data_IF_207840663736
#
_entry.id   IF_207840663736
#
_cell.length_a   1.000
_cell.length_b   1.000
_cell.length_c   1.000
_cell.angle_alpha   90.00
_cell.angle_beta   90.00
_cell.angle_gamma   90.00
#
_symmetry.space_group_name_H-M   'P 1'
#
loop_
_entity.id
_entity.type
_entity.pdbx_description
1 polymer ?
#
# COMPACT_ATOMS: atom_id res chain seq x y z
N UNK A 1 -37.87 79.31 30.14
CA UNK A 1 -36.68 79.28 31.29
C UNK A 1 -35.51 78.58 30.90
N UNK A 2 -34.32 79.66 30.47
CA UNK A 2 -32.95 78.96 30.82
C UNK A 2 -32.56 77.56 31.22
N UNK A 3 -31.47 77.18 31.20
CA UNK A 3 -30.31 76.70 30.40
C UNK A 3 -29.93 75.89 30.63
N UNK A 4 -28.64 75.37 29.60
CA UNK A 4 -27.42 74.69 29.40
C UNK A 4 -26.50 75.50 29.55
N UNK A 5 -25.03 74.98 30.39
CA UNK A 5 -24.64 73.62 29.64
C UNK A 5 -23.30 73.02 30.21
N UNK A 6 -22.69 72.05 30.37
CA UNK A 6 -21.52 71.76 30.33
C UNK A 6 -20.82 70.76 31.54
N UNK A 7 -19.76 69.77 31.16
CA UNK A 7 -18.15 69.58 31.73
C UNK A 7 -18.03 68.50 32.94
N UNK A 8 -17.35 67.52 32.14
CA UNK A 8 -16.11 66.89 32.85
C UNK A 8 -15.39 66.72 34.02
N UNK A 9 -14.93 65.16 33.94
CA UNK A 9 -13.53 65.61 34.97
C UNK A 9 -13.68 65.15 36.67
N UNK A 10 -13.17 64.51 37.06
CA UNK A 10 -11.60 63.50 37.23
C UNK A 10 -11.30 63.04 38.91
N UNK A 11 -11.05 61.79 38.59
CA UNK A 11 -10.41 61.36 39.37
C UNK A 11 -10.17 61.22 40.90
N UNK A 12 -10.09 59.94 41.57
CA UNK A 12 -8.61 59.41 42.51
C UNK A 12 -8.96 58.31 43.22
N UNK A 13 -8.69 57.17 42.81
CA UNK A 13 -8.19 56.29 44.07
C UNK A 13 -6.99 55.54 43.43
N UNK A 14 -5.72 55.77 43.39
CA UNK A 14 -4.72 54.27 43.24
C UNK A 14 -4.61 53.73 44.51
N UNK A 15 -4.48 52.00 44.24
CA UNK A 15 -3.86 51.52 44.50
C UNK A 15 -3.19 49.91 44.02
N UNK A 16 -2.35 49.39 44.20
CA UNK A 16 -1.18 49.01 42.85
C UNK A 16 -1.04 47.93 42.17
N UNK A 17 -0.51 47.82 41.05
CA UNK A 17 0.60 47.28 40.28
C UNK A 17 0.80 45.37 40.91
N UNK A 18 0.03 45.00 39.76
CA UNK A 18 0.71 43.46 40.07
C UNK A 18 1.06 42.94 38.28
N UNK A 19 2.34 42.90 37.61
CA UNK A 19 2.41 43.16 35.89
C UNK A 19 2.28 41.32 36.23
N UNK A 20 1.57 40.75 35.23
CA UNK A 20 1.85 39.31 34.65
C UNK A 20 1.54 39.50 32.65
N UNK A 21 2.74 39.81 32.22
CA UNK A 21 2.43 39.53 30.81
C UNK A 21 2.62 37.98 30.46
N UNK A 22 1.19 37.40 30.16
CA UNK A 22 1.72 36.07 29.31
C UNK A 22 0.93 35.81 28.19
N UNK A 23 2.45 36.37 27.04
CA UNK A 23 2.48 35.82 25.91
C UNK A 23 2.60 34.20 25.98
N UNK A 24 1.25 33.36 25.48
CA UNK A 24 1.64 31.89 25.62
C UNK A 24 1.38 31.81 23.61
N UNK A 25 2.76 32.38 23.51
CA UNK A 25 3.09 31.69 22.07
C UNK A 25 3.18 30.42 22.44
N UNK A 26 2.48 29.42 22.02
CA UNK A 26 1.92 27.99 21.81
C UNK A 26 1.69 27.51 20.53
N UNK A 27 2.54 27.68 19.74
CA UNK A 27 2.61 27.32 18.02
C UNK A 27 1.80 26.07 17.52
N UNK A 28 0.27 26.14 16.81
CA UNK A 28 -0.11 25.06 16.23
C UNK A 28 0.80 24.16 16.00
N UNK A 29 0.48 22.79 16.74
CA UNK A 29 1.31 21.40 16.24
C UNK A 29 0.73 21.61 14.96
N UNK A 30 0.91 22.13 14.12
CA UNK A 30 0.41 21.81 12.67
C UNK A 30 1.91 20.54 12.18
N UNK A 31 1.60 18.79 13.01
CA UNK A 31 2.13 18.24 12.30
C UNK A 31 1.84 17.77 10.93
N UNK A 32 3.27 18.23 10.36
CA UNK A 32 3.66 18.87 9.15
C UNK A 32 3.46 17.32 8.66
N UNK A 33 2.59 16.35 8.59
CA UNK A 33 2.32 15.48 7.28
C UNK A 33 3.25 15.38 6.49
N UNK A 34 4.67 15.42 6.14
CA UNK A 34 5.31 14.90 5.51
C UNK A 34 4.76 14.01 4.47
N UNK A 35 3.77 14.67 3.16
CA UNK A 35 3.25 14.10 2.40
C UNK A 35 4.75 13.58 1.64
N UNK A 36 4.72 12.01 1.84
CA UNK A 36 5.54 11.20 1.32
C UNK A 36 4.93 10.87 0.05
N UNK A 37 5.68 11.56 -1.05
CA UNK A 37 5.03 11.32 -3.05
C UNK A 37 5.74 9.63 -2.47
N UNK A 38 5.17 9.05 -2.32
CA UNK A 38 5.43 7.40 -2.66
C UNK A 38 5.39 7.01 -4.17
N UNK A 39 6.75 7.15 -4.70
CA UNK A 39 7.16 7.12 -6.17
C UNK A 39 6.61 5.62 -6.09
N UNK A 40 5.47 5.83 -6.96
CA UNK A 40 4.68 4.78 -7.70
C UNK A 40 5.14 4.43 -8.91
N UNK A 41 6.26 3.40 -9.36
CA UNK A 41 6.19 3.15 -10.49
C UNK A 41 5.23 2.20 -11.06
N UNK A 42 4.96 2.07 -12.21
CA UNK A 42 4.28 1.34 -13.06
C UNK A 42 5.41 0.63 -14.21
N UNK A 43 5.43 -0.81 -13.62
CA UNK A 43 6.02 -1.61 -14.62
C UNK A 43 5.27 -2.12 -15.68
N UNK A 44 5.25 -2.55 -16.69
CA UNK A 44 5.15 -3.39 -17.62
C UNK A 44 6.42 -4.63 -17.64
N UNK A 45 5.80 -5.45 -17.24
CA UNK A 45 6.07 -6.91 -17.03
C UNK A 45 6.05 -7.61 -18.28
N UNK A 46 6.77 -8.11 -18.58
CA UNK A 46 6.90 -9.78 -19.63
C UNK A 46 7.51 -11.08 -19.18
N UNK A 47 6.87 -12.19 -19.11
CA UNK A 47 6.95 -13.19 -18.98
C UNK A 47 6.69 -13.80 -20.62
N UNK A 48 8.37 -14.65 -20.26
CA UNK A 48 8.75 -15.35 -21.52
C UNK A 48 8.55 -16.82 -21.26
N UNK A 49 7.93 -17.65 -21.44
CA UNK A 49 7.79 -19.26 -21.38
C UNK A 49 9.28 -19.73 -22.18
N UNK A 50 10.76 -19.80 -21.51
CA UNK A 50 11.82 -20.70 -22.06
C UNK A 50 11.53 -22.24 -22.04
N UNK A 51 10.63 -23.18 -21.32
CA UNK A 51 10.52 -24.24 -21.26
C UNK A 51 10.79 -24.94 -22.23
N UNK A 52 11.17 -26.38 -22.40
CA UNK A 52 10.80 -27.22 -23.48
C UNK A 52 9.59 -27.78 -23.37
N UNK A 53 8.40 -27.46 -24.52
CA UNK A 53 7.27 -28.49 -24.35
C UNK A 53 6.44 -28.54 -23.20
N UNK A 54 6.76 -27.04 -22.35
CA UNK A 54 5.61 -27.23 -21.17
C UNK A 54 5.06 -26.12 -21.10
N UNK A 55 3.74 -26.54 -21.33
CA UNK A 55 2.91 -25.08 -21.14
C UNK A 55 2.83 -24.68 -19.57
N UNK A 56 2.68 -23.16 -19.38
CA UNK A 56 2.34 -22.70 -18.11
C UNK A 56 0.93 -22.21 -17.58
N UNK A 57 0.02 -22.27 -16.58
CA UNK A 57 -0.72 -22.16 -15.78
C UNK A 57 -1.30 -20.80 -16.04
N UNK A 58 -2.58 -20.23 -15.31
CA UNK A 58 -2.71 -19.52 -14.98
C UNK A 58 -1.32 -18.90 -14.07
N UNK A 59 -1.06 -17.85 -13.91
CA UNK A 59 -0.74 -16.86 -13.20
C UNK A 59 -1.11 -15.97 -12.34
N UNK A 60 -0.31 -16.59 -10.67
CA UNK A 60 -0.52 -15.54 -10.10
C UNK A 60 -0.03 -14.60 -9.58
N UNK A 61 0.09 -13.17 -9.53
CA UNK A 61 0.78 -12.18 -9.19
C UNK A 61 0.14 -11.56 -8.06
N UNK A 62 1.37 -11.04 -6.98
CA UNK A 62 0.82 -10.37 -5.92
C UNK A 62 2.36 -9.02 -5.60
N UNK A 63 1.82 -7.96 -5.54
CA UNK A 63 3.08 -6.85 -4.91
C UNK A 63 2.58 -6.76 -4.06
N UNK A 64 3.51 -6.89 -2.92
CA UNK A 64 3.56 -6.69 -1.20
C UNK A 64 5.10 -6.38 -1.00
N UNK A 65 5.04 -6.16 1.00
CA UNK A 65 5.92 -5.71 1.23
C UNK A 65 6.97 -7.13 1.76
N UNK A 66 8.22 -6.60 1.76
CA UNK A 66 9.35 -7.88 1.42
C UNK A 66 8.59 -8.82 3.11
N UNK A 67 8.25 -7.58 4.47
CA UNK A 67 7.99 -8.38 5.63
C UNK A 67 6.41 -8.97 5.63
N UNK A 68 5.49 -9.03 4.45
CA UNK A 68 4.29 -9.48 4.20
C UNK A 68 4.11 -10.73 4.54
N UNK A 69 3.52 -12.11 4.87
CA UNK A 69 3.52 -13.69 4.89
C UNK A 69 3.76 -13.24 3.27
N UNK A 70 4.53 -14.82 3.02
CA UNK A 70 5.14 -15.03 1.68
C UNK A 70 4.35 -16.10 1.37
N UNK A 71 4.28 -16.12 -0.11
CA UNK A 71 3.68 -17.11 -0.88
C UNK A 71 4.11 -18.38 -0.71
N UNK A 72 5.07 -18.37 -0.60
CA UNK A 72 6.14 -20.09 0.06
C UNK A 72 7.63 -20.07 0.45
N UNK A 73 7.26 -20.32 1.61
CA UNK A 73 8.86 -20.70 2.52
C UNK A 73 9.17 -22.37 2.32
N UNK A 74 10.82 -22.11 1.97
CA UNK A 74 11.22 -23.37 1.96
C UNK A 74 10.90 -24.36 3.14
N UNK A 75 11.24 -25.79 2.77
CA UNK A 75 11.08 -27.05 4.16
C UNK A 75 9.50 -26.27 4.35
N UNK A 76 8.87 -25.56 4.36
CA UNK A 76 7.06 -25.79 5.12
C UNK A 76 6.49 -25.85 3.75
N UNK A 77 5.08 -26.54 4.60
CA UNK A 77 4.15 -27.13 3.31
C UNK A 77 3.24 -26.45 3.02
N UNK A 78 2.87 -26.36 1.70
CA UNK A 78 2.66 -25.46 0.62
C UNK A 78 1.27 -24.97 1.45
N UNK A 79 0.52 -23.93 1.42
CA UNK A 79 -1.05 -23.33 1.39
C UNK A 79 -1.73 -24.44 0.83
N UNK A 80 -2.83 -24.55 1.42
CA UNK A 80 -3.95 -24.72 0.42
C UNK A 80 -4.17 -24.24 -0.95
N UNK A 81 -4.08 -23.06 -0.63
CA UNK A 81 -4.44 -22.21 -2.43
C UNK A 81 -3.03 -22.04 -2.99
N UNK A 82 -1.67 -22.24 -2.31
CA UNK A 82 -1.06 -22.86 -3.57
C UNK A 82 -0.95 -23.91 -3.60
N UNK A 83 -1.28 -24.79 -3.40
CA UNK A 83 -1.93 -26.29 -3.54
C UNK A 83 -2.60 -26.51 -5.02
N UNK A 84 -3.63 -25.92 -5.16
CA UNK A 84 -4.79 -25.66 -5.98
C UNK A 84 -4.28 -25.29 -7.15
N UNK A 85 -3.11 -23.66 -6.88
CA UNK A 85 -2.80 -23.38 -8.35
C UNK A 85 -1.45 -24.57 -8.86
N UNK A 86 -0.86 -25.42 -7.73
CA UNK A 86 -0.05 -26.52 -8.05
C UNK A 86 -0.43 -27.40 -8.60
N UNK A 87 -1.56 -28.34 -8.22
CA UNK A 87 -2.61 -29.48 -8.79
C UNK A 87 -3.33 -28.67 -10.45
N UNK A 88 -4.22 -27.75 -10.05
CA UNK A 88 -5.33 -27.50 -10.95
C UNK A 88 -4.64 -26.30 -12.14
N UNK A 89 -4.03 -25.53 -11.30
CA UNK A 89 -3.37 -24.18 -12.25
C UNK A 89 -4.37 -23.20 -12.00
N UNK A 90 -5.09 -22.99 -11.16
CA UNK A 90 -6.02 -21.84 -10.69
C UNK A 90 -5.81 -21.10 -9.89
N UNK A 91 -5.05 -19.73 -10.47
CA UNK A 91 -4.58 -18.91 -9.33
C UNK A 91 -5.61 -17.89 -8.16
N UNK A 92 -7.17 -18.18 -8.67
CA UNK A 92 -7.86 -17.72 -8.28
C UNK A 92 -8.17 -17.53 -6.28
N UNK A 93 -7.58 -18.83 -6.22
CA UNK A 93 -7.83 -19.06 -4.61
C UNK A 93 -6.68 -18.18 -4.06
N UNK A 94 -5.34 -18.04 -4.16
CA UNK A 94 -4.60 -17.06 -3.63
C UNK A 94 -4.77 -15.74 -4.17
N UNK A 95 -5.35 -15.11 -5.21
CA UNK A 95 -5.57 -14.06 -5.44
C UNK A 95 -6.58 -13.77 -4.12
N UNK A 96 -7.48 -14.07 -3.98
CA UNK A 96 -8.94 -13.95 -2.72
C UNK A 96 -8.07 -13.91 -1.63
N UNK A 97 -6.92 -14.55 -1.35
CA UNK A 97 -6.47 -14.60 -0.15
C UNK A 97 -5.53 -13.92 0.60
N UNK A 98 -4.75 -12.75 -0.79
CA UNK A 98 -3.84 -12.10 -0.70
C UNK A 98 -4.93 -10.74 -1.09
N UNK A 99 -5.92 -10.46 -1.60
CA UNK A 99 -6.61 -9.61 -1.81
C UNK A 99 -7.00 -8.43 -0.36
N UNK A 100 -7.04 -9.04 0.55
CA UNK A 100 -6.79 -8.17 1.82
C UNK A 100 -5.55 -8.51 2.61
N UNK A 101 -4.56 -9.18 2.38
CA UNK A 101 -3.23 -9.35 3.19
C UNK A 101 -2.77 -8.00 3.58
N UNK A 102 -2.66 -8.32 5.17
CA UNK A 102 -1.28 -6.83 5.37
C UNK A 102 -0.50 -6.92 4.95
N UNK A 103 -0.08 -5.67 4.70
CA UNK A 103 1.54 -5.87 3.56
C UNK A 103 1.20 -6.08 2.29
N UNK A 104 -0.21 -6.60 1.49
CA UNK A 104 -0.80 -6.92 0.26
C UNK A 104 -0.67 -5.76 -0.34
N UNK A 105 -0.38 -4.99 -1.58
CA UNK A 105 -0.65 -4.28 -2.19
C UNK A 105 -1.69 -4.38 -2.93
N UNK A 106 -1.40 -4.99 -3.66
CA UNK A 106 -2.45 -5.68 -5.07
C UNK A 106 -2.00 -7.47 -5.10
N UNK A 107 -3.37 -7.77 -5.57
CA UNK A 107 -3.21 -9.35 -5.72
C UNK A 107 -4.11 -9.92 -6.96
N UNK A 108 -3.43 -10.57 -8.56
CA UNK A 108 -4.34 -10.84 -9.78
C UNK A 108 -4.06 -11.66 -10.22
N UNK A 109 -4.52 -12.37 -11.30
CA UNK A 109 -4.19 -13.70 -11.76
C UNK A 109 -3.94 -12.98 -13.26
N UNK A 110 -2.90 -13.20 -14.32
CA UNK A 110 -3.10 -13.44 -15.42
C UNK A 110 -3.52 -14.98 -15.77
N UNK A 111 -3.93 -14.62 -17.43
CA UNK A 111 -4.38 -15.98 -18.06
C UNK A 111 -3.63 -16.73 -18.68
N UNK A 112 -3.85 -17.81 -18.64
CA UNK A 112 -2.67 -18.69 -19.36
C UNK A 112 -3.95 -19.69 -20.53
N UNK A 113 -3.04 -20.89 -20.97
CA UNK A 113 -1.71 -21.05 -20.93
C UNK A 113 -0.79 -20.27 -21.65
N UNK A 114 0.22 -20.02 -21.18
CA UNK A 114 1.62 -19.36 -21.96
C UNK A 114 2.45 -20.52 -22.67
N UNK A 115 1.86 -20.82 -23.65
CA UNK A 115 2.95 -21.78 -24.28
C UNK A 115 4.46 -21.64 -24.37
N UNK A 116 5.13 -22.74 -24.79
CA UNK A 116 6.48 -22.85 -25.03
C UNK A 116 6.74 -21.72 -26.09
N UNK A 117 8.00 -21.26 -25.98
CA UNK A 117 8.35 -19.60 -26.78
C UNK A 117 7.64 -19.02 -26.74
N UNK A 118 6.73 -18.65 -26.06
CA UNK A 118 6.07 -17.33 -26.10
C UNK A 118 6.00 -16.35 -24.70
N UNK A 119 5.14 -15.19 -25.18
CA UNK A 119 5.30 -14.49 -24.12
C UNK A 119 4.01 -14.21 -23.38
N UNK A 120 3.50 -13.21 -22.21
CA UNK A 120 2.43 -12.96 -22.00
C UNK A 120 3.04 -11.77 -21.02
N UNK A 121 2.42 -10.22 -21.15
CA UNK A 121 2.46 -9.16 -20.34
C UNK A 121 1.32 -8.65 -19.38
N UNK A 122 1.75 -8.28 -18.19
CA UNK A 122 0.73 -7.13 -17.51
C UNK A 122 1.38 -6.23 -17.11
N UNK A 123 0.63 -5.31 -16.53
CA UNK A 123 1.33 -4.42 -15.82
C UNK A 123 0.97 -4.40 -14.58
N UNK A 124 2.05 -3.59 -13.44
CA UNK A 124 1.88 -3.81 -11.99
C UNK A 124 2.65 -2.55 -11.78
N UNK A 125 1.51 -1.93 -10.45
CA UNK A 125 2.44 -0.86 -10.03
C UNK A 125 2.76 -1.29 -8.82
N UNK A 126 4.16 -0.67 -7.93
CA UNK A 126 5.25 -1.42 -7.19
C UNK A 126 5.69 -0.43 -6.75
N UNK A 127 5.07 0.49 -5.92
CA UNK A 127 5.53 1.32 -4.61
C UNK A 127 7.06 0.92 -4.51
N UNK A 128 7.41 2.55 -3.88
CA UNK A 128 8.91 2.24 -3.31
C UNK A 128 8.89 1.12 -2.15
N UNK A 129 10.02 0.82 -2.31
CA UNK A 129 9.99 -1.01 -1.00
C UNK A 129 9.19 -1.82 -0.97
N UNK A 130 8.24 -2.09 -2.02
CA UNK A 130 7.20 -3.10 -2.11
C UNK A 130 8.21 -4.13 -3.32
N UNK A 131 7.84 -5.03 -3.39
CA UNK A 131 8.48 -6.38 -4.22
C UNK A 131 7.50 -7.07 -4.97
N UNK A 132 7.42 -7.32 -6.39
CA UNK A 132 6.80 -8.67 -7.02
C UNK A 132 6.76 -10.03 -6.82
N UNK A 133 5.88 -10.42 -6.70
CA UNK A 133 6.01 -12.15 -6.50
C UNK A 133 5.41 -13.06 -7.48
N UNK A 134 5.90 -13.92 -7.96
CA UNK A 134 4.83 -14.59 -9.07
C UNK A 134 4.86 -16.39 -8.97
N UNK A 135 3.73 -16.90 -9.25
CA UNK A 135 3.89 -18.16 -9.04
C UNK A 135 2.81 -19.14 -10.32
N UNK A 136 2.91 -19.95 -10.97
CA UNK A 136 2.29 -20.68 -12.35
C UNK A 136 2.65 -22.20 -11.70
N UNK A 137 1.91 -23.02 -12.48
CA UNK A 137 2.04 -24.31 -12.52
C UNK A 137 2.83 -25.13 -14.36
N UNK A 138 3.03 -25.66 -13.75
CA UNK A 138 3.84 -26.17 -15.13
C UNK A 138 2.15 -26.97 -15.45
N UNK A 139 1.85 -27.04 -16.67
CA UNK A 139 1.00 -27.66 -17.33
C UNK A 139 1.16 -29.05 -16.87
N UNK A 140 0.07 -30.47 -16.51
CA UNK A 140 0.31 -31.65 -16.76
C UNK A 140 1.11 -31.91 -15.60
N UNK A 141 2.10 -31.43 -14.65
CA UNK A 141 2.88 -32.04 -13.65
C UNK A 141 1.46 -31.82 -11.97
N UNK A 142 1.25 -32.42 -11.23
CA UNK A 142 1.22 -32.96 -10.51
C UNK A 142 0.87 -31.84 -9.34
N UNK A 143 2.57 -31.26 -9.33
CA UNK A 143 2.40 -30.12 -8.09
C UNK A 143 3.95 -29.24 -8.09
N UNK A 144 3.59 -28.87 -9.42
CA UNK A 144 4.99 -27.98 -9.88
C UNK A 144 4.99 -26.55 -10.73
#
# INVERSE_FOLDING_TARGET
>A
VKSQPDSSDSLHSQKPMMYSLLFLAACANAEWAETRFENRFTYKVQLDNLSFRQPLGGIFVMVHRPDSTPLFRFNEKASPELAILAEDGNPQPLVDLFARAKGVKSSFSVAGPVLFGQSTNFTAEIPEGYVLTLATMAINTNDC
#
